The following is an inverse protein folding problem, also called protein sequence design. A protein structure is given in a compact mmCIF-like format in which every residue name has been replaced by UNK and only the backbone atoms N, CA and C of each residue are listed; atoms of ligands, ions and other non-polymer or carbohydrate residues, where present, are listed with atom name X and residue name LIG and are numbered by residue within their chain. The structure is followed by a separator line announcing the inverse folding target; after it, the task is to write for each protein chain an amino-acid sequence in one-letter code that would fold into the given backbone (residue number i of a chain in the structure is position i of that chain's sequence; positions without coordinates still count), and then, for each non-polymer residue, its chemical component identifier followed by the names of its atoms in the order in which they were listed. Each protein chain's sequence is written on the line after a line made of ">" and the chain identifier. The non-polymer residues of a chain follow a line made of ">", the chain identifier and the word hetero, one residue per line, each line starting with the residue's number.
data_IF_155594573676
#
_entry.id   IF_155594573676
#
_cell.length_a   1.000
_cell.length_b   1.000
_cell.length_c   1.000
_cell.angle_alpha   90.00
_cell.angle_beta   90.00
_cell.angle_gamma   90.00
#
_symmetry.space_group_name_H-M   'P 1'
#
loop_
_entity.id
_entity.type
_entity.pdbx_description
1 polymer ?
#
# COMPACT_ATOMS: atom_id res chain seq x y z
N UNK A 1 14.24 -12.68 9.11
CA UNK A 1 13.79 -11.20 8.18
C UNK A 1 13.33 -11.38 7.08
N UNK A 2 12.55 -12.10 5.97
CA UNK A 2 12.33 -11.64 4.64
C UNK A 2 10.54 -11.50 4.61
N UNK A 3 9.85 -10.78 4.38
CA UNK A 3 8.31 -10.94 3.40
C UNK A 3 8.61 -9.39 2.73
N UNK A 4 9.60 -9.14 2.01
CA UNK A 4 9.00 -8.21 1.80
C UNK A 4 9.64 -8.14 0.09
N UNK A 5 9.07 -7.56 -0.88
CA UNK A 5 8.93 -7.82 -2.31
C UNK A 5 8.68 -6.87 -3.02
N UNK A 6 9.77 -6.89 -4.33
CA UNK A 6 9.10 -5.37 -5.08
C UNK A 6 7.57 -5.55 -5.34
N UNK A 7 7.01 -4.29 -5.58
CA UNK A 7 5.55 -4.18 -6.18
C UNK A 7 5.58 -5.23 -7.51
N UNK A 8 6.76 -4.83 -8.45
CA UNK A 8 6.79 -4.82 -9.99
C UNK A 8 7.01 -6.84 -9.76
N UNK A 9 7.35 -7.12 -8.87
CA UNK A 9 7.90 -8.56 -8.64
C UNK A 9 6.91 -9.43 -8.34
N UNK A 10 5.94 -9.14 -8.38
CA UNK A 10 4.60 -9.82 -7.32
C UNK A 10 3.49 -10.67 -8.42
N UNK A 11 3.43 -11.55 -8.41
CA UNK A 11 3.04 -12.83 -9.23
C UNK A 11 1.25 -12.93 -9.16
N UNK A 12 1.01 -12.49 -8.17
CA UNK A 12 -0.45 -12.26 -7.70
C UNK A 12 -0.93 -11.16 -8.13
N UNK A 13 -2.16 -11.42 -8.75
CA UNK A 13 -3.20 -10.40 -9.05
C UNK A 13 -3.73 -8.96 -8.34
N UNK A 14 -3.92 -9.94 -6.86
CA UNK A 14 -4.45 -8.82 -6.09
C UNK A 14 -3.44 -8.82 -4.81
N UNK A 15 -3.87 -7.02 -4.37
CA UNK A 15 -3.58 -6.71 -3.34
C UNK A 15 -4.73 -6.89 -2.44
N UNK A 16 -4.59 -7.15 -1.19
CA UNK A 16 -5.53 -7.39 0.25
C UNK A 16 -5.53 -6.16 1.26
N UNK A 17 -6.29 -5.80 1.56
CA UNK A 17 -6.06 -4.78 2.99
C UNK A 17 -5.15 -5.71 4.12
N UNK A 18 -4.37 -4.57 4.63
CA UNK A 18 -3.65 -4.80 5.10
C UNK A 18 -2.39 -5.28 4.72
N UNK A 19 -1.90 -5.17 3.61
CA UNK A 19 -0.84 -4.53 2.76
C UNK A 19 -0.32 -3.37 2.35
N UNK A 20 1.08 -3.56 3.17
CA UNK A 20 1.93 -2.19 3.52
C UNK A 20 2.73 -2.15 2.05
N UNK A 21 2.62 -0.94 1.45
CA UNK A 21 3.83 -0.39 0.68
C UNK A 21 4.25 0.26 1.62
N UNK A 22 6.01 0.27 1.34
CA UNK A 22 7.12 0.52 1.71
C UNK A 22 7.90 1.52 0.69
N UNK A 23 8.01 2.50 0.78
CA UNK A 23 9.09 3.40 -0.19
C UNK A 23 9.73 4.44 0.43
N UNK A 24 10.64 4.84 -0.75
CA UNK A 24 11.31 6.03 -0.46
C UNK A 24 10.26 7.22 -0.12
N UNK A 25 10.59 8.27 0.97
CA UNK A 25 9.90 9.40 1.21
C UNK A 25 10.31 10.50 0.83
N UNK A 26 9.39 11.40 0.35
CA UNK A 26 9.76 13.00 0.32
C UNK A 26 9.07 13.62 1.55
N UNK A 27 10.07 15.06 1.78
CA UNK A 27 9.26 15.92 2.22
C UNK A 27 8.09 16.19 1.83
N UNK A 28 7.07 16.63 3.03
CA UNK A 28 7.37 16.37 4.54
C UNK A 28 7.05 14.72 5.56
N UNK A 29 7.56 13.82 4.47
CA UNK A 29 7.56 12.21 5.07
C UNK A 29 9.18 12.07 5.42
N UNK A 30 9.71 10.98 6.28
CA UNK A 30 10.92 10.32 6.83
C UNK A 30 11.52 9.72 5.41
N UNK A 31 12.94 9.40 5.74
CA UNK A 31 13.87 8.46 4.25
C UNK A 31 12.66 7.67 3.85
N UNK A 32 11.55 6.75 4.64
CA UNK A 32 10.74 5.76 4.24
C UNK A 32 9.54 6.22 4.83
N UNK A 33 8.45 6.00 3.87
CA UNK A 33 6.59 5.72 4.61
C UNK A 33 6.19 4.74 4.19
N UNK A 34 5.59 4.01 5.45
CA UNK A 34 4.47 3.04 5.12
C UNK A 34 2.94 3.67 4.12
N UNK A 35 2.69 3.05 3.31
CA UNK A 35 1.14 2.93 2.71
C UNK A 35 0.82 1.67 2.99
N UNK A 36 -0.42 1.46 4.08
CA UNK A 36 -1.65 0.78 4.10
C UNK A 36 -2.79 0.39 3.31
N UNK A 37 -3.07 -0.54 2.49
CA UNK A 37 -3.81 -0.92 1.72
C UNK A 37 -5.72 -1.04 2.80
N UNK A 38 -5.92 -0.11 2.85
CA UNK A 38 -7.79 -0.51 3.49
C UNK A 38 -9.09 -0.55 2.58
N UNK A 39 -10.13 -1.66 2.84
CA UNK A 39 -11.08 -1.55 2.61
C UNK A 39 -11.89 -0.63 3.15
N UNK A 40 -12.62 0.14 2.24
CA UNK A 40 -13.32 1.20 2.46
C UNK A 40 -14.85 0.64 2.22
N UNK A 41 -15.21 -0.79 1.39
CA UNK A 41 -16.32 -1.18 1.64
C UNK A 41 -17.70 0.10 0.60
N UNK A 42 -17.26 0.62 0.17
CA UNK A 42 -18.09 1.77 -0.91
C UNK A 42 -17.76 1.07 -2.18
N UNK A 43 -18.61 1.46 -3.11
CA UNK A 43 -19.36 1.07 -4.55
C UNK A 43 -17.72 2.10 -5.44
N UNK A 44 -17.84 2.96 -5.01
CA UNK A 44 -17.04 4.67 -6.01
C UNK A 44 -15.82 3.70 -4.96
N UNK A 45 -15.70 4.10 -4.34
CA UNK A 45 -14.06 3.91 -3.60
C UNK A 45 -13.78 2.66 -2.69
N UNK A 46 -13.85 1.54 -3.32
CA UNK A 46 -13.70 0.47 -2.85
C UNK A 46 -12.44 0.03 -2.01
N UNK A 47 -11.18 0.50 -2.35
CA UNK A 47 -9.95 0.39 -1.57
C UNK A 47 -9.59 2.49 -1.36
N UNK A 48 -8.73 1.94 -0.54
CA UNK A 48 -7.84 3.43 -0.25
C UNK A 48 -6.42 2.60 0.27
N UNK A 49 -5.58 4.14 0.20
CA UNK A 49 -4.41 4.39 1.45
C UNK A 49 -4.48 4.54 2.37
N UNK A 50 -3.71 4.51 3.70
CA UNK A 50 -3.56 5.22 5.04
C UNK A 50 -2.18 5.16 4.98
N UNK A 51 -1.45 6.33 5.86
CA UNK A 51 -0.14 6.46 6.00
C UNK A 51 -0.25 5.89 7.60
N UNK A 52 1.01 4.83 7.46
CA UNK A 52 0.97 3.75 8.68
C UNK A 52 2.64 4.37 9.72
N UNK A 53 3.02 4.66 8.93
CA UNK A 53 4.29 5.04 9.92
C UNK A 53 4.45 7.02 9.95
N UNK A 54 5.13 7.45 10.78
CA UNK A 54 6.23 8.47 10.41
C UNK A 54 5.03 9.80 11.16
N UNK A 55 5.84 10.54 11.38
CA UNK A 55 4.77 11.78 11.44
C UNK A 55 3.45 12.77 10.93
N UNK A 56 3.15 11.38 9.77
CA UNK A 56 1.71 11.48 9.03
C UNK A 56 0.88 10.34 9.05
N UNK A 57 1.61 9.72 10.23
CA UNK A 57 0.70 8.41 10.55
C UNK A 57 -1.08 8.42 10.74
N UNK A 58 -1.71 7.93 10.23
CA UNK A 58 -3.11 7.77 10.59
C UNK A 58 -4.18 8.63 9.47
N UNK A 59 -3.10 9.38 8.54
CA UNK A 59 -3.96 10.15 7.20
C UNK A 59 -4.11 9.21 6.35
N UNK A 60 -5.75 9.78 5.78
CA UNK A 60 -6.03 8.74 4.47
C UNK A 60 -4.50 9.93 2.86
N UNK A 61 -4.27 8.68 2.60
CA UNK A 61 -3.54 9.19 1.34
C UNK A 61 -4.28 9.48 0.73
N UNK A 62 -5.09 8.41 -0.21
CA UNK A 62 -6.06 8.36 -1.34
C UNK A 62 -7.16 7.52 -0.82
N UNK A 63 -8.22 8.04 -1.96
CA UNK A 63 -9.23 6.89 -2.14
C UNK A 63 -9.52 6.35 -3.52
N UNK A 64 -9.42 5.20 -4.03
CA UNK A 64 -8.92 4.75 -5.11
C UNK A 64 -10.22 4.69 -5.57
N UNK A 65 -10.39 4.42 -7.17
CA UNK A 65 -11.53 4.53 -8.00
C UNK A 65 -11.62 3.13 -8.06
N UNK A 66 -13.44 2.80 -8.49
CA UNK A 66 -13.97 1.16 -8.35
C UNK A 66 -13.13 0.44 -9.37
N UNK A 67 -12.51 1.42 -10.67
CA UNK A 67 -11.96 0.26 -11.41
C UNK A 67 -10.33 -0.41 -11.21
N UNK A 68 -10.03 0.17 -9.81
CA UNK A 68 -8.68 -0.71 -9.07
C UNK A 68 -9.48 -1.97 -8.59
N UNK A 69 -10.81 -2.53 -8.54
CA UNK A 69 -11.01 -3.70 -7.95
C UNK A 69 -10.89 -4.41 -9.15
N UNK A 70 -10.77 -5.67 -8.37
CA UNK A 70 -10.88 -7.14 -8.94
C UNK A 70 -12.86 -7.85 -8.72
N UNK A 71 -13.24 -7.61 -9.47
CA UNK A 71 -14.69 -8.24 -8.94
C UNK A 71 -14.71 -9.39 -8.40
N UNK A 72 -14.14 -10.36 -8.95
CA UNK A 72 -13.98 -11.78 -9.25
C UNK A 72 -13.38 -12.49 -7.66
N UNK A 73 -12.56 -11.25 -7.39
CA UNK A 73 -11.48 -11.97 -6.06
C UNK A 73 -11.26 -11.22 -4.87
N UNK A 74 -12.54 -9.84 -4.99
CA UNK A 74 -12.49 -8.87 -3.84
C UNK A 74 -10.52 -8.57 -2.87
N UNK A 75 -9.78 -7.70 -4.55
CA UNK A 75 -9.15 -7.53 -4.00
C UNK A 75 -8.64 -6.21 -4.86
N UNK A 76 -7.58 -5.29 -4.18
CA UNK A 76 -6.89 -4.22 -5.26
C UNK A 76 -6.00 -4.96 -6.64
N UNK A 77 -6.07 -4.62 -7.46
CA UNK A 77 -5.58 -4.85 -8.72
C UNK A 77 -4.10 -4.65 -8.68
N UNK A 78 -2.96 -5.96 -8.43
CA UNK A 78 -1.96 -5.76 -8.37
C UNK A 78 -1.41 -4.40 -9.99
N UNK A 79 -1.86 -5.35 -10.92
CA UNK A 79 -1.27 -4.58 -11.93
C UNK A 79 -2.25 -2.86 -12.47
N UNK A 80 -3.41 -2.57 -12.06
CA UNK A 80 -3.32 -1.65 -11.72
C UNK A 80 -2.85 0.11 -10.93
N UNK A 81 -2.84 -0.71 -9.73
CA UNK A 81 -1.44 0.11 -8.95
C UNK A 81 -0.11 0.08 -9.70
N UNK A 82 0.47 -1.15 -10.43
CA UNK A 82 1.90 -0.48 -10.69
C UNK A 82 1.40 0.55 -12.07
N UNK A 83 -0.02 0.35 -12.53
CA UNK A 83 0.03 1.01 -14.14
C UNK A 83 -0.29 2.82 -13.97
N UNK A 84 -0.72 2.64 -12.19
CA UNK A 84 -1.51 4.08 -12.14
C UNK A 84 -0.89 4.42 -10.99
N UNK A 85 0.09 4.04 -10.54
CA UNK A 85 1.17 4.51 -9.26
C UNK A 85 1.65 6.11 -9.05
N UNK A 86 2.15 6.72 -10.10
CA UNK A 86 2.23 7.80 -10.31
C UNK A 86 1.32 8.58 -10.08
N UNK A 87 -0.06 8.47 -10.94
CA UNK A 87 -1.70 9.05 -11.18
C UNK A 87 -2.01 9.35 -10.03
N UNK A 88 -2.10 8.30 -9.38
CA UNK A 88 -3.08 7.71 -8.08
C UNK A 88 -2.71 7.89 -6.50
N UNK A 89 -1.31 7.47 -6.80
CA UNK A 89 -0.44 6.52 -5.57
C UNK A 89 0.41 7.99 -5.13
N UNK A 90 1.52 7.68 -5.41
CA UNK A 90 2.63 8.93 -4.86
C UNK A 90 3.74 9.17 -5.71
N UNK A 91 3.40 9.87 -7.00
CA UNK A 91 4.51 10.58 -7.96
C UNK A 91 5.98 11.13 -7.48
N UNK A 92 5.97 11.41 -6.51
CA UNK A 92 7.81 11.28 -5.85
C UNK A 92 7.95 10.11 -5.99
N UNK A 93 7.86 8.68 -5.84
CA UNK A 93 8.58 7.46 -5.74
C UNK A 93 8.62 6.88 -7.32
N UNK A 94 9.23 5.95 -8.11
CA UNK A 94 9.37 5.52 -8.79
C UNK A 94 8.70 4.01 -8.27
N UNK A 95 7.65 3.34 -8.99
CA UNK A 95 6.88 1.91 -8.57
C UNK A 95 8.33 1.03 -8.96
N UNK A 96 9.01 1.00 -9.04
CA UNK A 96 10.43 0.10 -8.91
C UNK A 96 10.70 -0.18 -7.89
N UNK A 97 10.72 0.98 -7.32
CA UNK A 97 11.37 1.19 -5.83
C UNK A 97 10.45 0.82 -4.49
N UNK A 98 9.28 0.29 -4.63
CA UNK A 98 7.79 -0.08 -3.84
C UNK A 98 8.39 -1.41 -3.81
N UNK A 99 8.24 -1.61 -2.33
CA UNK A 99 7.99 -2.76 -1.84
C UNK A 99 7.01 -2.91 -1.12
N UNK A 100 6.30 -4.38 -1.10
CA UNK A 100 4.93 -4.48 -0.01
C UNK A 100 5.57 -5.55 0.57
N UNK A 101 4.59 -5.39 1.95
CA UNK A 101 4.84 -5.94 2.99
C UNK A 101 3.25 -6.92 3.01
N UNK A 102 3.49 -8.15 3.45
CA UNK A 102 2.23 -8.76 2.90
C UNK A 102 1.29 -8.68 4.27
N UNK A 103 2.23 -7.88 5.40
CA UNK A 103 1.24 -7.27 6.74
C UNK A 103 2.58 -6.80 7.45
N UNK A 104 1.77 -6.22 8.77
CA UNK A 104 3.00 -5.73 10.14
C UNK A 104 3.07 -7.26 10.85
N UNK A 105 4.77 -7.68 11.08
CA UNK A 105 4.32 -8.89 12.22
C UNK A 105 4.52 -7.75 13.74
N UNK A 106 3.73 -8.31 14.33
CA UNK A 106 3.47 -7.96 15.85
C UNK A 106 4.57 -9.18 16.25
N UNK A 107 5.82 -8.67 16.97
CA UNK A 107 6.80 -9.28 17.85
C UNK A 107 6.25 -8.81 19.18
N UNK A 108 5.68 -9.75 19.89
CA UNK A 108 5.51 -8.75 21.23
C UNK A 108 6.83 -8.54 22.03
N UNK A 109 6.68 -7.77 22.76
CA UNK A 109 7.64 -7.07 23.71
C UNK A 109 7.51 -8.13 24.50
N UNK A 110 8.92 -8.90 24.58
CA UNK A 110 9.47 -9.76 25.46
C UNK A 110 9.19 -8.94 27.04
N UNK A 111 8.15 -9.41 28.05
CA UNK A 111 7.87 -8.69 28.81
C UNK A 111 9.46 -8.63 30.03
N UNK A 112 9.70 -7.95 30.14
CA UNK A 112 10.89 -7.69 31.54
C UNK A 112 10.76 -8.27 32.68
#
# INVERSE_FOLDING_TARGET
>A
MKNMTKLIDIKTSTLRSGNVFRVPGQWPYEEFVDFMVVDLSSSEHPYGLIVTSGHKAGLMLVKLPAECSLTEIRGLSTQWVIDNWVEWIYPECNVEDVHVLERYLITPETKY
#
